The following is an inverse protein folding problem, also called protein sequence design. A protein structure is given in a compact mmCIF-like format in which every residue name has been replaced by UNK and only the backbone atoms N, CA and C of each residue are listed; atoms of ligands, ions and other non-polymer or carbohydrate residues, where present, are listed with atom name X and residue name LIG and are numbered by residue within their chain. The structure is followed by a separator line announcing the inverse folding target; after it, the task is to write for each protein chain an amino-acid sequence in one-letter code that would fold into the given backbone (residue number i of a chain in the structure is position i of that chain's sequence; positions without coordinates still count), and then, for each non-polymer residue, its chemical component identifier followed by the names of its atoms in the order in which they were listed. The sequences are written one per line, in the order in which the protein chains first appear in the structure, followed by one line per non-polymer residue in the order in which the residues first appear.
data_IF_720858387499
#
_entry.id   IF_720858387499
#
_cell.length_a   1.000
_cell.length_b   1.000
_cell.length_c   1.000
_cell.angle_alpha   90.00
_cell.angle_beta   90.00
_cell.angle_gamma   90.00
#
_symmetry.space_group_name_H-M   'P 1'
#
loop_
_entity.id
_entity.type
_entity.pdbx_description
1 polymer ?
#
# COMPACT_ATOMS: atom_id res chain seq x y z
N UNK A 1 -10.47 5.65 -18.87
CA UNK A 1 -10.27 6.29 -19.76
C UNK A 1 -10.76 5.71 -21.16
N UNK A 2 -11.33 6.94 -21.64
CA UNK A 2 -11.94 6.65 -23.39
C UNK A 2 -11.02 5.84 -24.19
N UNK A 3 -9.89 6.60 -23.61
CA UNK A 3 -8.80 6.34 -24.80
C UNK A 3 -7.08 5.88 -23.84
N UNK A 4 -7.43 4.52 -23.45
CA UNK A 4 -5.85 3.60 -23.03
C UNK A 4 -5.18 3.76 -24.54
N UNK A 5 -3.66 4.00 -24.21
CA UNK A 5 -2.97 3.15 -25.45
C UNK A 5 -2.47 1.87 -25.04
N UNK A 6 -1.82 1.04 -25.48
CA UNK A 6 -1.66 0.04 -25.43
C UNK A 6 -0.84 -0.55 -24.49
N UNK A 7 -1.35 -1.65 -23.27
CA UNK A 7 -0.56 -2.19 -22.12
C UNK A 7 -0.53 0.03 -21.23
N UNK A 8 -1.40 -0.20 -20.74
CA UNK A 8 -1.58 1.11 -19.79
C UNK A 8 -0.96 1.01 -18.28
N UNK A 9 -0.22 1.95 -18.08
CA UNK A 9 0.04 1.84 -16.35
C UNK A 9 -0.88 1.47 -15.62
N UNK A 10 -1.18 0.78 -14.53
CA UNK A 10 -2.40 0.65 -13.63
C UNK A 10 -1.93 1.53 -11.56
N UNK A 11 -2.59 2.23 -11.43
CA UNK A 11 -2.43 2.69 -10.15
C UNK A 11 -3.61 2.63 -8.99
N UNK A 12 -3.42 1.91 -8.23
CA UNK A 12 -3.92 1.27 -7.18
C UNK A 12 -4.11 2.73 -6.36
N UNK A 13 -5.13 2.89 -5.89
CA UNK A 13 -5.88 4.01 -4.76
C UNK A 13 -5.77 3.58 -3.52
N UNK A 14 -5.34 3.39 -2.28
CA UNK A 14 -5.75 2.62 -0.86
C UNK A 14 -6.33 4.14 -0.20
N UNK A 15 -7.69 4.12 0.23
CA UNK A 15 -8.15 4.92 0.98
C UNK A 15 -7.76 5.03 2.31
N UNK A 16 -8.02 5.82 3.22
CA UNK A 16 -7.46 5.81 4.27
C UNK A 16 -8.95 5.41 5.51
N UNK A 17 -8.79 5.29 6.68
CA UNK A 17 -9.77 4.71 7.74
C UNK A 17 -11.36 5.49 7.32
N UNK A 18 -12.05 4.81 7.63
CA UNK A 18 -13.32 5.39 7.35
C UNK A 18 -13.98 6.12 6.19
N UNK A 19 -13.28 5.69 5.47
CA UNK A 19 -13.47 6.10 3.99
C UNK A 19 -14.01 4.90 2.94
N UNK A 20 -14.78 5.17 1.98
CA UNK A 20 -14.85 4.20 0.85
C UNK A 20 -14.41 4.44 -0.34
N UNK A 21 -14.10 3.34 -1.37
CA UNK A 21 -13.68 3.69 -2.72
C UNK A 21 -14.30 4.98 -3.30
N UNK A 22 -15.40 4.91 -3.33
CA UNK A 22 -16.11 6.39 -3.76
C UNK A 22 -15.90 7.68 -3.29
N UNK A 23 -15.82 7.85 -1.71
CA UNK A 23 -14.92 9.11 -1.37
C UNK A 23 -14.02 9.07 -1.82
N UNK A 24 -13.06 8.22 -1.66
CA UNK A 24 -11.47 8.40 -2.38
C UNK A 24 -11.26 9.05 -3.41
N UNK A 25 -12.13 8.18 -4.39
CA UNK A 25 -12.14 8.71 -5.85
C UNK A 25 -12.45 9.59 -5.97
N UNK A 26 -13.37 10.35 -5.28
CA UNK A 26 -14.33 11.77 -5.25
C UNK A 26 -13.08 12.58 -5.16
N UNK A 27 -12.86 12.72 -3.90
CA UNK A 27 -11.57 13.66 -3.39
C UNK A 27 -10.39 13.48 -3.56
N UNK A 28 -10.03 12.67 -4.40
CA UNK A 28 -8.51 12.71 -5.05
C UNK A 28 -8.59 13.25 -6.09
N UNK A 29 -9.91 13.19 -7.50
CA UNK A 29 -10.01 13.34 -8.55
C UNK A 29 -8.87 12.38 -9.08
N UNK A 30 -8.60 11.37 -8.96
CA UNK A 30 -7.24 10.18 -9.70
C UNK A 30 -8.37 10.29 -11.37
N UNK A 31 -9.16 9.51 -11.13
CA UNK A 31 -10.09 9.19 -12.43
C UNK A 31 -10.10 10.48 -13.37
N UNK A 32 -10.04 11.81 -13.28
CA UNK A 32 -9.72 13.07 -13.85
C UNK A 32 -8.83 13.05 -14.33
N UNK A 33 -7.16 12.57 -13.43
CA UNK A 33 -5.67 12.39 -14.33
C UNK A 33 -5.68 11.22 -14.78
N UNK A 34 -6.09 10.15 -14.87
CA UNK A 34 -6.23 8.97 -15.56
C UNK A 34 -6.79 8.88 -16.72
N UNK A 35 -8.05 10.13 -16.91
CA UNK A 35 -8.83 10.41 -18.53
C UNK A 35 -7.56 11.05 -19.10
N UNK A 36 -7.05 12.12 -18.38
CA UNK A 36 -5.94 12.99 -18.73
C UNK A 36 -4.95 12.01 -19.36
N UNK A 37 -4.23 11.36 -18.51
CA UNK A 37 -2.87 10.74 -18.81
C UNK A 37 -2.99 9.50 -19.08
N UNK A 38 -3.96 9.11 -19.56
CA UNK A 38 -4.31 7.68 -20.24
C UNK A 38 -3.34 6.41 -19.32
N UNK A 39 -3.76 6.05 -18.16
CA UNK A 39 -3.56 5.00 -17.15
C UNK A 39 -4.68 4.41 -16.17
N UNK A 40 -4.78 3.30 -15.86
CA UNK A 40 -5.60 2.88 -15.26
C UNK A 40 -5.66 3.11 -14.06
N UNK A 41 -7.10 3.33 -13.16
CA UNK A 41 -6.97 3.17 -11.62
C UNK A 41 -7.94 1.93 -10.66
N UNK A 42 -7.62 1.55 -9.88
CA UNK A 42 -8.03 0.91 -8.90
C UNK A 42 -8.38 1.29 -7.92
N UNK A 43 -9.65 0.79 -7.17
CA UNK A 43 -9.89 1.43 -5.74
C UNK A 43 -10.25 0.11 -4.72
N UNK A 44 -9.42 -0.40 -4.12
CA UNK A 44 -9.27 -1.15 -3.62
C UNK A 44 -10.34 -1.18 -2.21
N UNK A 45 -11.61 -1.90 -1.71
CA UNK A 45 -12.23 -1.04 -0.33
C UNK A 45 -12.19 -2.04 0.73
N UNK A 46 -11.18 -1.48 1.69
CA UNK A 46 -12.15 -2.26 3.05
C UNK A 46 -12.75 -2.71 3.70
N UNK A 47 -13.28 -4.21 3.80
CA UNK A 47 -14.60 -4.32 4.38
C UNK A 47 -15.02 -4.03 5.69
N UNK A 48 -15.91 -3.63 6.04
CA UNK A 48 -16.41 -3.54 7.78
C UNK A 48 -16.44 -4.82 8.13
N UNK A 49 -16.14 -6.24 7.75
CA UNK A 49 -16.65 -7.04 8.39
C UNK A 49 -14.96 -7.64 8.64
N UNK A 50 -13.68 -7.06 7.98
CA UNK A 50 -12.61 -6.94 8.26
C UNK A 50 -11.90 -6.12 9.13
N UNK A 51 -12.48 -4.63 9.28
CA UNK A 51 -12.22 -4.30 10.22
C UNK A 51 -13.39 -2.80 10.39
N UNK A 52 -13.72 -2.71 10.99
CA UNK A 52 -14.98 -1.63 11.50
C UNK A 52 -15.10 -0.23 10.89
N UNK A 53 -14.01 0.22 11.31
CA UNK A 53 -13.43 1.54 10.85
C UNK A 53 -13.34 1.44 9.44
N UNK A 54 -13.31 0.32 8.65
CA UNK A 54 -12.27 0.41 7.51
C UNK A 54 -10.67 1.04 7.12
N UNK A 55 -10.05 0.90 7.85
CA UNK A 55 -8.80 0.53 8.02
C UNK A 55 -8.20 -0.53 7.67
N UNK A 56 -7.30 -0.23 6.91
CA UNK A 56 -6.38 -1.36 6.92
C UNK A 56 -5.74 -1.93 7.65
N UNK A 57 -5.80 -2.89 7.54
CA UNK A 57 -4.91 -3.83 9.25
C UNK A 57 -3.80 -3.98 9.03
N UNK A 58 -2.66 -2.37 8.73
CA UNK A 58 -1.37 -2.17 8.39
C UNK A 58 -0.63 -2.62 9.86
N UNK A 59 -0.89 -2.80 11.09
CA UNK A 59 -0.45 -3.24 11.90
C UNK A 59 -0.89 -4.56 12.76
N UNK A 60 -1.19 -5.03 11.83
CA UNK A 60 -1.46 -6.77 11.97
C UNK A 60 -0.38 -7.48 11.91
N UNK A 61 0.51 -8.55 12.20
CA UNK A 61 1.15 -9.06 11.85
C UNK A 61 1.15 -10.23 10.54
N UNK A 62 -0.21 -10.69 10.67
CA UNK A 62 -0.32 -11.08 9.42
C UNK A 62 -0.49 -10.31 7.84
N UNK A 63 -0.83 -8.80 8.07
CA UNK A 63 -0.88 -8.67 6.99
C UNK A 63 0.07 -7.25 7.02
N UNK A 64 1.50 -8.06 6.91
CA UNK A 64 2.88 -6.97 7.21
C UNK A 64 3.54 -8.15 6.52
N UNK A 65 3.35 -9.25 6.04
CA UNK A 65 3.90 -10.53 5.28
C UNK A 65 3.38 -10.63 3.93
N UNK A 66 4.76 -11.69 2.71
CA UNK A 66 4.12 -11.86 1.72
C UNK A 66 2.98 -13.01 1.69
N UNK A 67 1.92 -12.80 0.86
CA UNK A 67 1.20 -14.04 0.55
C UNK A 67 0.48 -14.49 2.02
N UNK A 68 0.12 -13.50 2.40
CA UNK A 68 -1.00 -13.53 3.85
C UNK A 68 -1.49 -12.08 3.66
N UNK A 69 -2.54 -12.30 4.73
CA UNK A 69 -3.39 -11.44 4.96
C UNK A 69 -3.76 -10.33 4.20
N UNK A 70 -4.28 -9.17 4.18
CA UNK A 70 -4.63 -8.03 3.42
C UNK A 70 -3.34 -7.51 2.07
N UNK A 71 -2.35 -7.94 2.25
CA UNK A 71 -1.18 -8.10 1.03
C UNK A 71 -1.18 -8.41 0.02
N UNK A 72 -1.59 -9.65 0.42
CA UNK A 72 -2.10 -11.05 -0.86
C UNK A 72 -3.72 -10.54 -1.48
N UNK A 73 -4.54 -9.88 -0.80
CA UNK A 73 -5.65 -9.89 -1.75
C UNK A 73 -5.22 -8.97 -2.48
N UNK A 74 -4.74 -7.93 -2.07
CA UNK A 74 -4.71 -6.47 -2.74
C UNK A 74 -3.31 -6.77 -4.09
N UNK A 75 -2.49 -7.19 -3.82
CA UNK A 75 -1.83 -8.08 -4.45
C UNK A 75 -2.67 -8.69 -6.44
N UNK A 76 -3.35 -9.46 -5.49
CA UNK A 76 -4.35 -10.87 -6.31
C UNK A 76 -5.25 -9.95 -6.78
N UNK A 77 -6.04 -8.43 -6.50
CA UNK A 77 -6.84 -7.87 -7.12
C UNK A 77 -5.73 -7.20 -8.13
N UNK A 78 -4.87 -6.30 -8.15
CA UNK A 78 -3.69 -6.11 -8.98
C UNK A 78 -3.77 -6.66 -10.47
N UNK A 79 -2.89 -7.95 -9.62
CA UNK A 79 -2.57 -9.17 -11.19
C UNK A 79 -4.24 -9.20 -12.00
N UNK A 80 -5.34 -9.41 -11.21
CA UNK A 80 -6.49 -9.79 -12.09
C UNK A 80 -6.96 -8.36 -12.45
N UNK A 81 -6.85 -7.02 -12.56
CA UNK A 81 -7.43 -6.03 -13.44
C UNK A 81 -6.30 -5.86 -13.98
N UNK A 82 -5.06 -6.58 -13.92
CA UNK A 82 -3.91 -5.70 -14.39
C UNK A 82 -4.05 -6.64 -16.17
N UNK A 83 -4.64 -8.05 -15.69
CA UNK A 83 -4.51 -8.83 -16.73
C UNK A 83 -5.77 -8.86 -17.52
N UNK A 84 -6.82 -8.50 -17.14
CA UNK A 84 -8.27 -8.23 -17.34
C UNK A 84 -8.12 -7.08 -18.66
N UNK A 85 -7.62 -5.76 -18.54
CA UNK A 85 -7.66 -4.80 -18.83
C UNK A 85 -6.40 -4.19 -19.86
N UNK A 86 -5.15 -5.61 -19.60
CA UNK A 86 -3.67 -5.25 -20.63
C UNK A 86 -3.23 -4.34 -20.25
N UNK A 87 -2.53 -4.05 -18.85
CA UNK A 87 -1.40 -2.94 -18.03
C UNK A 87 -0.88 -3.38 -17.81
N UNK A 88 0.25 -2.68 -18.28
CA UNK A 88 1.97 -2.99 -18.26
C UNK A 88 2.17 -3.36 -16.82
N UNK A 89 2.93 -4.95 -16.96
CA UNK A 89 3.03 -5.23 -15.59
C UNK A 89 4.55 -4.62 -15.18
N UNK A 90 5.12 -3.77 -15.79
CA UNK A 90 6.46 -2.82 -15.27
C UNK A 90 6.09 -1.81 -14.72
N UNK A 91 4.93 -0.98 -15.01
CA UNK A 91 4.19 0.02 -14.62
C UNK A 91 2.91 -0.33 -13.93
N UNK A 92 2.61 -1.36 -12.75
CA UNK A 92 1.98 -0.84 -11.56
C UNK A 92 2.60 -0.18 -10.51
N UNK A 93 1.81 0.76 -10.30
CA UNK A 93 1.88 1.78 -8.98
C UNK A 93 1.05 1.65 -7.79
N UNK A 94 1.31 1.88 -6.87
CA UNK A 94 0.58 1.86 -5.79
C UNK A 94 0.09 3.34 -4.82
N UNK A 95 -0.41 4.11 -4.24
CA UNK A 95 -0.57 5.32 -3.58
C UNK A 95 -1.50 5.19 -2.35
N UNK A 96 -1.42 5.89 -1.49
CA UNK A 96 -2.66 5.61 0.07
C UNK A 96 -2.58 6.66 1.03
N UNK A 97 -3.67 6.92 1.72
CA UNK A 97 -3.27 7.96 2.64
C UNK A 97 -3.86 7.11 3.43
N UNK A 98 -2.90 7.81 5.01
CA UNK A 98 -2.80 7.10 5.91
C UNK A 98 -2.81 5.41 6.17
N UNK A 99 -3.47 5.05 7.36
CA UNK A 99 -3.91 3.59 6.83
C UNK A 99 -3.36 2.77 5.03
N UNK A 100 -4.00 3.38 4.52
CA UNK A 100 -3.76 2.98 3.26
C UNK A 100 -2.33 3.38 2.46
N UNK A 101 -1.90 4.63 2.69
CA UNK A 101 -0.02 4.75 2.57
C UNK A 101 0.50 3.68 3.37
N UNK A 102 0.25 3.30 4.36
CA UNK A 102 0.98 2.24 5.61
C UNK A 102 1.11 1.23 4.69
N UNK A 103 -0.13 0.73 4.37
CA UNK A 103 -0.76 -0.82 3.21
C UNK A 103 0.28 -0.41 2.06
N UNK A 104 0.45 0.93 1.49
CA UNK A 104 1.17 1.05 0.27
C UNK A 104 2.19 0.71 0.58
N UNK A 105 2.96 1.35 1.62
CA UNK A 105 4.68 0.82 1.76
C UNK A 105 4.52 -0.68 1.95
N UNK A 106 3.87 -1.20 2.86
CA UNK A 106 3.89 -2.86 3.10
C UNK A 106 3.62 -3.71 1.95
N UNK A 107 2.99 -3.15 0.53
CA UNK A 107 2.78 -3.49 -0.53
C UNK A 107 4.37 -3.74 -1.17
N UNK A 108 4.91 -2.46 -1.01
CA UNK A 108 6.05 -2.21 -2.08
C UNK A 108 7.48 -2.87 -1.78
N UNK A 109 7.12 -2.90 -0.09
CA UNK A 109 8.01 -4.03 0.42
C UNK A 109 7.93 -5.97 0.53
N UNK A 110 6.35 -6.14 0.17
CA UNK A 110 6.47 -7.11 0.43
C UNK A 110 6.53 -8.04 -0.97
N UNK A 111 6.00 -7.00 -2.22
CA UNK A 111 5.69 -7.36 -3.40
C UNK A 111 6.51 -6.45 -4.61
N UNK A 112 7.66 -6.03 -4.33
CA UNK A 112 8.61 -5.33 -5.09
C UNK A 112 8.93 -5.53 -6.49
N UNK A 113 8.76 -6.75 -6.84
CA UNK A 113 8.40 -7.32 -8.12
C UNK A 113 7.20 -7.34 -9.06
N UNK A 114 6.40 -6.88 -8.32
CA UNK A 114 4.34 -5.94 -8.91
C UNK A 114 4.43 -4.53 -8.94
N UNK A 115 5.08 -4.08 -7.82
CA UNK A 115 4.70 -2.73 -7.37
C UNK A 115 6.13 -1.44 -8.04
N UNK A 116 6.38 -0.73 -9.26
CA UNK A 116 7.01 -0.44 -10.15
C UNK A 116 7.18 1.09 -8.69
N UNK A 117 6.44 1.63 -8.21
CA UNK A 117 6.48 2.38 -7.20
C UNK A 117 5.36 2.83 -6.33
N UNK A 118 5.88 3.99 -4.95
CA UNK A 118 4.80 3.70 -4.14
C UNK A 118 4.73 5.45 -3.60
N UNK A 119 3.33 5.64 -3.41
CA UNK A 119 3.32 7.29 -2.93
C UNK A 119 2.64 6.92 -1.92
N UNK A 120 3.17 7.79 -0.84
CA UNK A 120 2.75 7.87 0.94
C UNK A 120 2.18 8.56 0.99
N UNK A 121 1.20 8.98 1.63
CA UNK A 121 0.30 10.65 2.23
C UNK A 121 0.06 10.17 3.15
N UNK A 122 0.94 10.64 4.79
CA UNK A 122 0.72 10.90 6.16
C UNK A 122 0.45 9.29 6.70
N UNK A 123 1.51 8.62 6.32
CA UNK A 123 1.71 6.74 6.43
C UNK A 123 2.68 6.71 7.62
N UNK A 124 2.84 5.43 8.02
CA UNK A 124 3.62 5.32 8.85
C UNK A 124 4.32 4.19 8.25
N UNK A 125 6.12 4.05 8.42
CA UNK A 125 6.91 3.13 8.00
C UNK A 125 6.91 1.95 7.92
N UNK A 126 7.18 0.86 7.16
CA UNK A 126 6.92 -0.56 7.28
C UNK A 126 7.46 -1.03 8.62
N UNK A 127 7.20 -1.93 9.51
CA UNK A 127 7.15 -2.39 10.64
C UNK A 127 7.30 -1.81 11.91
N UNK A 128 6.37 -0.30 11.98
CA UNK A 128 6.50 0.53 12.92
C UNK A 128 4.71 0.33 13.91
N UNK A 129 4.18 -0.91 14.01
CA UNK A 129 3.34 -1.68 14.31
C UNK A 129 3.39 -2.98 14.47
N UNK A 130 2.95 -3.90 15.35
CA UNK A 130 2.44 -4.84 15.83
C UNK A 130 1.05 -5.76 16.40
N UNK A 131 0.84 -4.38 16.81
CA UNK A 131 -0.68 -4.60 17.35
C UNK A 131 -1.55 -2.99 17.25
N UNK A 132 -2.87 -3.22 17.78
CA UNK A 132 -3.10 -1.66 18.19
C UNK A 132 -2.70 -1.04 19.23
N UNK A 133 -2.36 -0.93 20.15
CA UNK A 133 -1.73 0.30 20.82
C UNK A 133 0.07 0.45 20.18
N UNK A 134 1.23 -0.26 20.41
CA UNK A 134 1.81 0.15 18.95
C UNK A 134 1.12 0.74 17.91
N UNK A 135 0.03 0.81 17.51
CA UNK A 135 -0.49 1.72 15.89
C UNK A 135 -0.75 2.93 16.85
N UNK A 136 -1.38 3.03 17.63
CA UNK A 136 -2.13 4.27 18.44
C UNK A 136 -0.56 4.92 19.02
N UNK A 137 0.27 4.36 19.35
CA UNK A 137 1.42 5.06 19.63
C UNK A 137 2.56 5.74 18.83
N UNK A 138 2.48 4.84 17.90
CA UNK A 138 3.33 5.40 16.72
C UNK A 138 2.81 6.17 15.83
N UNK A 139 0.99 6.33 15.61
CA UNK A 139 0.09 7.59 15.10
C UNK A 139 0.44 9.13 16.01
N UNK A 140 0.56 9.01 17.16
CA UNK A 140 0.99 10.05 18.39
C UNK A 140 2.54 10.66 18.15
N UNK A 141 3.68 10.31 17.10
CA UNK A 141 4.75 10.59 17.09
C UNK A 141 5.68 10.12 18.15
N UNK A 142 5.16 8.82 18.39
CA UNK A 142 6.07 8.20 19.65
C UNK A 142 7.03 7.41 18.88
N UNK A 143 8.39 7.56 19.33
CA UNK A 143 9.45 7.72 19.10
C UNK A 143 9.24 5.97 18.25
N UNK A 144 8.79 5.13 17.43
CA UNK A 144 9.25 3.94 16.85
C UNK A 144 10.63 3.57 17.13
N UNK A 145 10.67 2.17 17.70
CA UNK A 145 12.27 1.79 18.42
C UNK A 145 12.89 1.67 16.80
N UNK A 146 13.90 2.79 16.97
CA UNK A 146 14.75 2.85 15.80
C UNK A 146 14.92 1.58 14.61
N UNK A 147 14.89 1.54 13.59
CA UNK A 147 14.83 0.60 12.89
C UNK A 147 16.38 -0.19 12.95
N UNK A 148 17.25 0.15 14.01
CA UNK A 148 18.45 -0.82 14.23
C UNK A 148 17.99 -1.63 14.78
N UNK A 149 16.50 -1.50 16.11
CA UNK A 149 16.26 -2.21 17.19
C UNK A 149 15.31 -3.96 16.35
N UNK A 150 14.61 -2.95 15.03
CA UNK A 150 13.67 -3.82 14.48
C UNK A 150 14.47 -5.16 13.80
N UNK A 151 15.68 -4.76 13.15
CA UNK A 151 16.61 -5.45 12.64
C UNK A 151 17.34 -7.02 13.48
N UNK A 152 17.11 -6.34 14.86
CA UNK A 152 17.88 -7.22 15.75
C UNK A 152 16.21 -8.52 16.14
N UNK A 153 15.27 -7.89 16.19
CA UNK A 153 14.27 -8.89 16.95
C UNK A 153 13.72 -9.47 15.75
N UNK A 154 14.03 -8.97 13.97
CA UNK A 154 13.48 -10.19 13.07
C UNK A 154 14.52 -11.01 12.45
N UNK A 155 16.02 -10.86 13.24
CA UNK A 155 16.99 -11.69 13.00
C UNK A 155 16.81 -12.96 13.12
N UNK A 156 15.83 -13.33 14.31
CA UNK A 156 15.05 -14.91 14.95
C UNK A 156 14.22 -15.51 13.79
N UNK A 157 13.60 -15.24 13.15
CA UNK A 157 12.53 -15.98 12.58
C UNK A 157 12.28 -14.80 11.30
N UNK A 158 12.79 -14.45 10.17
CA UNK A 158 12.70 -14.07 8.93
C UNK A 158 12.72 -15.34 7.97
N UNK A 159 11.78 -15.93 7.60
CA UNK A 159 11.27 -16.93 6.73
C UNK A 159 12.29 -16.65 5.16
N UNK A 160 13.47 -17.48 5.27
CA UNK A 160 14.57 -17.30 4.30
C UNK A 160 14.03 -17.16 2.51
N UNK A 161 13.82 -16.45 2.58
CA UNK A 161 12.65 -16.32 1.28
C UNK A 161 13.15 -15.11 0.60
N UNK A 162 14.12 -14.57 0.59
CA UNK A 162 14.79 -13.42 0.20
C UNK A 162 15.01 -14.31 -1.43
N UNK A 163 13.77 -14.36 -2.44
CA UNK A 163 14.64 -14.41 -3.40
C UNK A 163 15.78 -13.59 -4.66
N UNK A 164 16.11 -13.18 -5.63
CA UNK A 164 16.99 -12.54 -5.66
C UNK A 164 17.29 -11.42 -5.62
N UNK A 165 18.10 -10.55 -5.49
CA UNK A 165 17.80 -9.22 -4.59
C UNK A 165 16.98 -8.07 -5.15
N UNK A 166 16.51 -7.77 -4.18
CA UNK A 166 14.60 -6.74 -3.88
C UNK A 166 15.58 -5.69 -4.26
N UNK A 167 14.83 -5.14 -5.58
CA UNK A 167 15.22 -3.42 -5.92
C UNK A 167 14.28 -2.87 -5.03
N UNK A 168 15.05 -2.05 -4.26
CA UNK A 168 14.36 -1.10 -3.63
C UNK A 168 13.07 -0.45 -4.32
N UNK A 169 11.35 -0.55 -3.99
CA UNK A 169 10.74 0.14 -4.45
C UNK A 169 10.96 1.98 -4.60
N UNK A 170 10.89 2.54 -5.59
CA UNK A 170 10.91 3.75 -5.29
C UNK A 170 9.80 4.22 -4.95
N UNK A 171 9.72 5.28 -3.79
CA UNK A 171 9.00 5.79 -2.99
C UNK A 171 9.13 7.01 -2.53
N UNK A 172 7.69 8.09 -2.99
CA UNK A 172 7.65 9.28 -2.49
C UNK A 172 6.31 9.28 -1.27
N UNK A 173 6.96 10.53 -0.63
CA UNK A 173 6.81 10.47 0.81
C UNK A 173 5.98 12.20 0.68
N UNK A 174 4.47 12.30 1.08
CA UNK A 174 4.05 13.51 1.94
C UNK A 174 3.73 13.30 2.90
N UNK A 175 3.94 13.93 3.61
CA UNK A 175 3.95 13.84 5.37
C UNK A 175 3.88 15.73 6.08
N UNK A 176 2.71 16.14 6.68
CA UNK A 176 2.52 17.54 7.40
C UNK A 176 3.89 17.30 8.79
N UNK A 177 4.08 18.26 9.11
CA UNK A 177 4.86 18.74 10.02
C UNK A 177 4.50 18.41 11.65
N UNK A 178 2.63 18.25 11.07
CA UNK A 178 1.59 18.03 12.39
C UNK A 178 1.28 16.74 12.21
N UNK A 179 1.45 15.65 11.54
CA UNK A 179 0.75 14.37 10.80
C UNK A 179 1.56 13.38 12.15
#
# INVERSE_FOLDING_TARGET
PASVGDAPPLLLMLHGCTQSADDFATGTRMNQLAEKHGFLVVYPEQATGANPSRCWNWFSAPDQVRDCGEPSLIAGITRSVAERHGADPRRMFVAGLSAGAAMAVILGETYPELIAGVGAHSGLPYGSAHDIPSALAAMKGGRGRSSAGIRNAVGASAPTGRGPAAHAVPTIVFHGDRD
#
